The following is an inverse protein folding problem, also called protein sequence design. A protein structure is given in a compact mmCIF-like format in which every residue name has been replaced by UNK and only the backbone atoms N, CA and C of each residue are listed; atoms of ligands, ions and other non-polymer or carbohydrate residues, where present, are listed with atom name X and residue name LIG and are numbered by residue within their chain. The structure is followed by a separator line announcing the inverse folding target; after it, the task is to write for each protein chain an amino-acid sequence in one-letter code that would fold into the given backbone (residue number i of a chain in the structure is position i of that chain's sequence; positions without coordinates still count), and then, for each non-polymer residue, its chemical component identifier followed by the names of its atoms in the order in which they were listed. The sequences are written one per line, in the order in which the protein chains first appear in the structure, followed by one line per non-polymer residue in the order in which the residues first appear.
data_IF_687052780308
#
_entry.id   IF_687052780308
#
_cell.length_a   1.000
_cell.length_b   1.000
_cell.length_c   1.000
_cell.angle_alpha   90.00
_cell.angle_beta   90.00
_cell.angle_gamma   90.00
#
_symmetry.space_group_name_H-M   'P 1'
#
loop_
_entity.id
_entity.type
_entity.pdbx_description
1 polymer ?
#
# COMPACT_ATOMS: atom_id res chain seq x y z
N UNK A 1 3.61 27.75 11.76
CA UNK A 1 4.45 27.11 10.34
C UNK A 1 5.18 25.77 11.16
N UNK A 2 6.09 25.74 11.66
CA UNK A 2 6.66 24.80 12.03
C UNK A 2 6.19 23.36 12.34
N UNK A 3 5.24 23.36 13.24
CA UNK A 3 4.31 21.85 14.02
C UNK A 3 3.42 21.47 12.99
N UNK A 4 3.16 22.43 12.31
CA UNK A 4 2.34 21.57 10.62
C UNK A 4 3.79 20.74 9.77
N UNK A 5 4.55 21.65 9.46
CA UNK A 5 5.47 21.06 8.72
C UNK A 5 6.42 19.81 9.38
N UNK A 6 6.20 19.63 10.65
CA UNK A 6 6.60 18.69 11.57
C UNK A 6 5.89 17.57 11.79
N UNK A 7 4.83 17.58 11.54
CA UNK A 7 3.69 16.58 11.69
C UNK A 7 3.56 16.07 10.24
N UNK A 8 3.86 16.96 8.92
CA UNK A 8 3.57 16.68 8.08
C UNK A 8 4.91 15.48 7.09
N UNK A 9 5.79 16.07 8.04
CA UNK A 9 7.22 15.29 7.57
C UNK A 9 7.67 13.92 7.96
N UNK A 10 6.70 13.49 9.28
CA UNK A 10 6.74 12.80 10.07
C UNK A 10 5.46 12.07 9.71
N UNK A 11 4.34 11.89 9.11
CA UNK A 11 3.56 11.26 8.43
C UNK A 11 4.05 11.15 6.76
N UNK A 12 4.53 11.57 6.15
CA UNK A 12 4.89 10.97 4.70
C UNK A 12 6.15 10.05 5.06
N UNK A 13 7.28 9.98 6.05
CA UNK A 13 8.18 9.14 6.35
C UNK A 13 7.53 8.28 6.43
N UNK A 14 6.74 7.77 7.21
CA UNK A 14 5.93 7.04 7.86
C UNK A 14 5.02 5.92 6.45
N UNK A 15 4.45 6.78 6.31
CA UNK A 15 3.67 6.20 5.06
C UNK A 15 4.68 5.43 3.77
N UNK A 16 6.08 6.83 3.16
CA UNK A 16 7.00 5.83 2.34
C UNK A 16 7.76 4.57 3.43
N UNK A 17 7.88 4.71 3.98
CA UNK A 17 8.56 3.54 5.22
C UNK A 17 7.55 2.53 4.89
N UNK A 18 6.27 2.06 5.05
CA UNK A 18 4.83 1.15 5.58
C UNK A 18 4.63 0.87 4.06
N UNK A 19 4.81 1.87 2.56
CA UNK A 19 4.64 1.13 1.27
C UNK A 19 5.62 0.43 0.66
N UNK A 20 7.20 0.82 1.54
CA UNK A 20 8.13 -0.26 0.93
C UNK A 20 8.08 -1.29 1.68
N UNK A 21 7.44 -1.43 3.09
CA UNK A 21 7.66 -2.80 3.61
C UNK A 21 6.58 -3.67 2.99
N UNK A 22 5.36 -2.78 2.54
CA UNK A 22 4.49 -4.11 1.87
C UNK A 22 4.89 -3.91 0.48
N UNK A 23 5.52 -3.55 -0.57
CA UNK A 23 5.85 -4.08 -1.76
C UNK A 23 6.54 -5.23 -1.30
N UNK A 24 7.48 -5.36 -0.09
CA UNK A 24 8.68 -6.70 0.13
C UNK A 24 7.82 -7.52 0.51
N UNK A 25 6.60 -7.54 1.30
CA UNK A 25 5.49 -8.33 1.58
C UNK A 25 5.03 -9.07 0.09
N UNK A 26 4.50 -8.18 -0.59
CA UNK A 26 3.74 -8.43 -1.56
C UNK A 26 4.50 -8.76 -2.93
N UNK A 27 5.94 -9.16 -2.84
CA UNK A 27 7.33 -9.47 -3.47
C UNK A 27 6.87 -11.03 -3.46
N UNK A 28 7.37 -11.02 -1.84
CA UNK A 28 7.15 -12.90 -1.60
C UNK A 28 6.26 -13.38 -1.26
N UNK A 29 4.96 -12.98 -2.07
CA UNK A 29 3.96 -13.59 -2.35
C UNK A 29 3.59 -15.22 -2.71
N UNK A 30 4.48 -16.03 -2.17
CA UNK A 30 4.34 -17.56 -2.68
C UNK A 30 3.81 -18.35 -1.48
N UNK A 31 2.68 -17.72 -0.67
CA UNK A 31 1.97 -18.25 0.44
C UNK A 31 0.55 -18.63 0.10
N UNK A 32 0.10 -19.16 0.43
CA UNK A 32 -1.66 -19.58 0.71
C UNK A 32 -2.19 -18.62 1.06
N UNK A 33 -2.92 -17.20 0.18
CA UNK A 33 -3.03 -16.25 0.64
C UNK A 33 -4.71 -16.46 1.34
N UNK A 34 -4.92 -15.89 2.84
CA UNK A 34 -5.88 -16.12 3.56
C UNK A 34 -6.86 -14.86 3.27
N UNK A 35 -8.03 -15.20 2.96
CA UNK A 35 -8.72 -13.59 3.03
C UNK A 35 -8.15 -12.70 4.52
N UNK A 36 -7.86 -13.30 5.02
CA UNK A 36 -8.04 -12.28 6.49
C UNK A 36 -6.32 -11.78 6.49
N UNK A 37 -5.13 -12.44 5.98
CA UNK A 37 -4.23 -11.91 5.59
C UNK A 37 -4.35 -10.45 4.59
N UNK A 38 -5.40 -10.74 3.38
CA UNK A 38 -5.55 -10.04 2.56
C UNK A 38 -5.81 -8.91 3.02
N UNK A 39 -7.11 -8.96 4.10
CA UNK A 39 -7.29 -7.70 4.52
C UNK A 39 -6.51 -6.41 5.59
N UNK A 40 -5.98 -7.71 6.49
CA UNK A 40 -5.13 -7.11 7.95
C UNK A 40 -3.71 -6.56 6.89
N UNK A 41 -3.24 -7.43 6.01
CA UNK A 41 -1.67 -6.98 5.87
C UNK A 41 -1.48 -6.61 4.58
N UNK A 42 -2.53 -6.25 3.54
CA UNK A 42 -2.52 -5.99 2.27
C UNK A 42 -3.04 -4.80 1.90
N UNK A 43 -4.85 -4.71 2.11
CA UNK A 43 -5.73 -3.56 2.17
C UNK A 43 -5.54 -3.07 2.67
N UNK A 44 -5.52 -3.42 4.25
CA UNK A 44 -5.50 -1.93 5.43
C UNK A 44 -4.48 -0.45 5.35
N UNK A 45 -3.00 -1.40 4.96
CA UNK A 45 -2.09 -0.51 4.35
C UNK A 45 -2.15 0.18 3.13
N UNK A 46 -2.48 -0.71 2.32
CA UNK A 46 -2.47 0.10 0.97
C UNK A 46 -3.95 1.07 0.96
N UNK A 47 -5.04 0.68 1.82
CA UNK A 47 -6.20 1.94 1.67
C UNK A 47 -5.65 3.35 2.57
N UNK A 48 -4.57 3.03 3.81
CA UNK A 48 -4.27 3.65 4.37
C UNK A 48 -3.30 4.99 3.77
N UNK A 49 -2.27 4.48 2.54
CA UNK A 49 -1.31 5.24 1.84
C UNK A 49 -2.26 5.93 0.77
N UNK A 50 -3.01 5.24 0.15
CA UNK A 50 -4.20 5.80 -0.98
C UNK A 50 -4.56 6.96 -1.11
N UNK A 51 -5.03 7.09 0.65
CA UNK A 51 -6.13 8.14 1.28
C UNK A 51 -5.02 9.12 1.62
N UNK A 52 -4.43 9.53 1.36
CA UNK A 52 -3.18 10.33 1.76
C UNK A 52 -2.93 11.57 1.25
N UNK A 53 -2.99 12.92 1.06
CA UNK A 53 -2.81 13.81 -0.04
C UNK A 53 -2.48 13.46 -0.89
N UNK A 54 -2.51 14.03 -2.25
CA UNK A 54 -2.18 13.73 -3.53
C UNK A 54 -1.31 14.92 -3.45
N UNK A 55 -0.73 15.81 -2.78
CA UNK A 55 0.29 16.78 -2.73
C UNK A 55 1.88 16.24 -2.26
N UNK A 56 1.30 15.01 -1.76
CA UNK A 56 2.63 14.05 -1.38
C UNK A 56 3.02 13.03 -2.30
N UNK A 57 2.35 13.12 -3.58
CA UNK A 57 2.67 11.62 -4.13
C UNK A 57 2.92 12.22 -6.24
N UNK A 58 3.32 13.69 -6.44
CA UNK A 58 3.62 14.24 -7.20
C UNK A 58 5.38 13.43 -8.03
N UNK A 59 5.94 13.24 -7.10
CA UNK A 59 6.96 12.18 -7.42
C UNK A 59 6.59 10.86 -7.03
N UNK A 60 6.25 9.73 -6.66
CA UNK A 60 5.42 9.06 -6.29
C UNK A 60 4.17 8.20 -7.05
N UNK A 61 4.09 8.51 -7.87
CA UNK A 61 2.29 8.59 -8.62
C UNK A 61 2.54 7.33 -9.32
N UNK A 62 3.52 7.15 -10.06
CA UNK A 62 3.93 5.79 -10.82
C UNK A 62 4.20 4.41 -10.16
N UNK A 63 4.64 4.94 -8.99
CA UNK A 63 4.73 3.79 -8.01
C UNK A 63 3.82 3.57 -7.46
N UNK A 64 2.77 4.33 -6.79
CA UNK A 64 0.97 4.23 -6.68
C UNK A 64 0.11 3.28 -7.82
N UNK A 65 0.26 3.83 -8.98
CA UNK A 65 -0.43 3.18 -9.98
C UNK A 65 0.49 1.54 -9.67
N UNK A 66 1.36 1.38 -9.92
CA UNK A 66 2.12 0.04 -9.81
C UNK A 66 1.38 -0.94 -8.74
N UNK A 67 1.47 -0.01 -7.65
CA UNK A 67 0.96 -1.09 -6.46
C UNK A 67 -0.44 -1.12 -6.43
N UNK A 68 -1.43 -0.49 -6.81
CA UNK A 68 -2.69 -0.41 -7.20
C UNK A 68 -2.93 -1.21 -8.30
N UNK A 69 -1.98 -1.72 -9.08
CA UNK A 69 -2.17 -2.89 -10.30
C UNK A 69 -1.89 -4.28 -9.63
N UNK A 70 -0.66 -4.26 -9.03
CA UNK A 70 -0.89 -5.20 -8.43
C UNK A 70 -1.91 -5.51 -7.32
N UNK A 71 -2.44 -4.74 -6.42
CA UNK A 71 -3.14 -4.90 -5.83
C UNK A 71 -4.55 -5.39 -6.14
N UNK A 72 -4.96 -4.97 -7.01
CA UNK A 72 -6.01 -5.43 -8.14
C UNK A 72 -6.18 -7.11 -8.43
N UNK A 73 -4.22 -7.17 -8.98
CA UNK A 73 -4.10 -8.41 -9.36
C UNK A 73 -4.27 -9.75 -8.41
N UNK A 74 -3.65 -9.49 -7.38
CA UNK A 74 -3.85 -10.39 -6.11
C UNK A 74 -5.06 -10.89 -5.81
N UNK A 75 -5.94 -9.56 -5.80
CA UNK A 75 -7.76 -9.88 -4.99
C UNK A 75 -8.04 -10.57 -5.83
N UNK A 76 -7.59 -10.22 -7.53
CA UNK A 76 -8.62 -11.21 -9.18
C UNK A 76 -8.13 -12.79 -8.93
N UNK A 77 -7.03 -12.73 -8.56
CA UNK A 77 -6.23 -14.37 -8.39
C UNK A 77 -6.71 -14.77 -7.41
N UNK A 78 -6.87 -14.31 -6.07
CA UNK A 78 -7.62 -15.16 -5.07
C UNK A 78 -8.93 -15.33 -5.01
N UNK A 79 -10.10 -14.51 -5.67
CA UNK A 79 -11.13 -14.98 -6.30
C UNK A 79 -11.18 -15.88 -7.27
N UNK A 80 -10.42 -15.78 -8.02
CA UNK A 80 -10.73 -16.46 -9.45
C UNK A 80 -9.94 -18.24 -8.52
N UNK A 81 -8.91 -18.15 -7.46
CA UNK A 81 -8.36 -19.07 -6.85
C UNK A 81 -9.43 -20.32 -6.05
N UNK A 82 -10.70 -19.52 -5.85
CA UNK A 82 -11.85 -19.92 -4.92
C UNK A 82 -12.77 -20.29 -5.82
N UNK A 83 -12.67 -20.70 -7.44
CA UNK A 83 -13.40 -21.54 -8.47
C UNK A 83 -13.21 -22.18 -8.73
#
# INVERSE_FOLDING_TARGET
CQRVWRRYHLIRKVTEQLHEEWEVLVNQLDINLTNQWISSKMLRPFLFFITQPSSWYKGQQTKTVKSISRCFKIILNSINSMG
#
